data_IF_670704628155
#
_entry.id   IF_670704628155
#
_cell.length_a   1.000
_cell.length_b   1.000
_cell.length_c   1.000
_cell.angle_alpha   90.00
_cell.angle_beta   90.00
_cell.angle_gamma   90.00
#
_symmetry.space_group_name_H-M   'P 1'
#
loop_
_entity.id
_entity.type
_entity.pdbx_description
1 polymer ?
#
# COMPACT_ATOMS: atom_id res chain seq x y z
N UNK A 1 -6.69 -20.47 1.87
CA UNK A 1 -6.81 -19.25 2.92
C UNK A 1 -6.12 -18.40 2.09
N UNK A 2 -6.12 -16.80 1.82
CA UNK A 2 -5.60 -15.93 1.26
C UNK A 2 -4.40 -15.51 1.81
N UNK A 3 -2.95 -15.34 1.46
CA UNK A 3 -1.27 -14.76 2.33
C UNK A 3 -1.98 -13.28 2.26
N UNK A 4 -2.79 -12.97 1.75
CA UNK A 4 -3.45 -11.09 1.80
C UNK A 4 -4.19 -10.91 3.70
N UNK A 5 -3.60 -10.52 4.00
CA UNK A 5 -4.63 -10.17 5.62
C UNK A 5 -4.02 -8.75 5.93
N UNK A 6 -5.15 -8.32 6.79
CA UNK A 6 -4.65 -6.87 7.83
C UNK A 6 -3.52 -7.03 7.83
N UNK A 7 -2.66 -5.84 7.89
CA UNK A 7 -1.33 -5.44 8.61
C UNK A 7 -0.02 -5.97 7.53
N UNK A 8 -0.25 -6.52 6.43
CA UNK A 8 0.90 -6.69 5.49
C UNK A 8 1.60 -5.45 5.07
N UNK A 9 2.52 -5.36 4.40
CA UNK A 9 3.23 -4.80 3.88
C UNK A 9 3.66 -5.46 2.15
N UNK A 10 2.88 -4.51 1.38
CA UNK A 10 3.08 -5.22 -0.19
C UNK A 10 3.76 -3.90 -1.20
N UNK A 11 4.88 -4.41 -1.35
CA UNK A 11 5.30 -3.30 -2.89
C UNK A 11 4.96 -4.63 -4.23
N UNK A 12 3.91 -3.38 -4.93
CA UNK A 12 3.65 -4.13 -6.26
C UNK A 12 3.40 -3.03 -7.02
N UNK A 13 3.40 -3.42 -8.09
CA UNK A 13 2.51 -2.43 -9.22
C UNK A 13 1.21 -2.79 -9.56
N UNK A 14 0.67 -1.98 -8.52
CA UNK A 14 -1.22 -1.69 -8.53
C UNK A 14 -1.64 -0.65 -9.22
N UNK A 15 -1.85 -0.56 -10.49
CA UNK A 15 -2.32 0.34 -11.49
C UNK A 15 -2.39 1.76 -10.62
N UNK A 16 -1.66 2.39 -10.34
CA UNK A 16 -0.76 3.54 -10.28
C UNK A 16 -0.60 4.23 -11.17
N UNK A 17 -1.06 5.79 -11.31
CA UNK A 17 -0.66 6.08 -12.87
C UNK A 17 1.44 6.64 -13.00
N UNK A 18 1.39 5.86 -11.65
CA UNK A 18 3.12 5.85 -11.83
C UNK A 18 3.66 5.05 -10.80
N UNK A 19 4.85 4.49 -12.21
CA UNK A 19 4.95 3.36 -10.98
C UNK A 19 4.79 2.10 -10.03
N UNK A 20 5.99 1.03 -9.95
CA UNK A 20 5.67 0.03 -8.68
C UNK A 20 5.72 1.09 -7.12
N UNK A 21 4.44 1.24 -5.99
CA UNK A 21 4.70 1.62 -5.14
C UNK A 21 4.35 0.82 -4.07
N UNK A 22 4.61 0.98 -2.48
CA UNK A 22 4.49 0.58 -1.30
C UNK A 22 3.28 0.64 -1.07
N UNK A 23 2.86 -0.34 -0.57
CA UNK A 23 1.44 0.02 -0.19
C UNK A 23 1.33 -1.10 1.27
N UNK A 24 0.35 -0.70 2.24
CA UNK A 24 -0.13 -1.20 3.71
C UNK A 24 -1.45 -1.81 2.86
N UNK A 25 -2.03 -3.24 3.91
CA UNK A 25 -2.90 -3.84 3.59
C UNK A 25 -3.95 -3.17 4.83
N UNK A 26 -5.14 -2.31 4.83
CA UNK A 26 -6.02 -2.25 5.91
C UNK A 26 -6.61 -2.97 6.51
N UNK A 27 -7.39 -3.71 5.60
CA UNK A 27 -8.02 -4.94 6.25
C UNK A 27 -8.23 -6.01 5.66
N UNK A 28 -8.98 -7.15 6.56
CA UNK A 28 -8.90 -8.32 5.96
C UNK A 28 -9.85 -8.16 4.73
N UNK A 29 -9.65 -9.47 3.48
CA UNK A 29 -10.77 -9.57 2.69
C UNK A 29 -11.84 -9.65 2.87
N UNK A 30 -12.77 -9.05 2.34
CA UNK A 30 -14.16 -9.00 2.57
C UNK A 30 -15.31 -9.21 1.70
N UNK A 31 -16.39 -9.79 1.06
CA UNK A 31 -17.09 -9.77 0.36
C UNK A 31 -17.12 -10.85 -0.53
N UNK A 32 -17.56 -10.79 -1.91
CA UNK A 32 -17.50 -11.99 -2.97
C UNK A 32 -17.80 -10.97 -4.56
N UNK A 33 -16.19 -11.04 -4.89
CA UNK A 33 -14.85 -11.31 -5.03
C UNK A 33 -14.38 -11.15 -3.42
N UNK A 34 -13.84 -11.22 -3.08
CA UNK A 34 -13.06 -10.66 -1.74
C UNK A 34 -12.34 -9.82 -2.80
N UNK A 35 -12.30 -8.57 -1.48
CA UNK A 35 -11.51 -7.21 -1.38
C UNK A 35 -10.67 -6.84 -0.38
N UNK A 36 -9.66 -6.25 -0.49
CA UNK A 36 -8.88 -5.49 0.87
C UNK A 36 -8.67 -4.00 0.52
N UNK A 37 -8.56 -3.37 1.67
CA UNK A 37 -8.62 -2.04 1.38
C UNK A 37 -6.74 -1.53 2.13
N UNK A 38 -6.55 -0.97 0.62
CA UNK A 38 -4.85 -0.59 0.53
C UNK A 38 -5.12 0.59 0.74
N UNK A 39 -3.62 1.53 1.18
CA UNK A 39 -3.22 3.00 1.05
C UNK A 39 -1.96 2.57 0.61
N UNK A 40 -1.35 3.67 -0.17
CA UNK A 40 0.22 3.62 -0.92
C UNK A 40 0.94 4.39 0.24
N UNK A 41 1.90 4.65 0.09
CA UNK A 41 2.83 5.41 0.70
C UNK A 41 3.74 6.23 0.19
N UNK A 42 3.88 7.66 0.17
CA UNK A 42 4.89 8.79 -0.53
C UNK A 42 5.24 9.29 0.23
N UNK A 43 6.91 9.89 -0.60
CA UNK A 43 8.21 10.29 0.07
C UNK A 43 7.92 11.69 0.77
N UNK A 44 8.01 12.36 1.52
CA UNK A 44 7.76 14.00 2.28
C UNK A 44 8.19 14.93 1.46
N UNK A 45 8.11 15.34 0.60
CA UNK A 45 8.19 16.89 -0.17
C UNK A 45 8.11 18.44 0.50
N UNK A 46 7.11 18.16 1.80
CA UNK A 46 6.95 19.27 2.61
C UNK A 46 5.87 19.81 1.34
N UNK A 47 4.69 19.37 0.74
CA UNK A 47 3.75 19.75 -0.24
C UNK A 47 2.32 20.26 0.56
N UNK A 48 1.71 20.71 0.12
CA UNK A 48 0.45 20.88 0.59
C UNK A 48 -0.68 20.02 0.54
N UNK A 49 -0.77 18.87 0.01
CA UNK A 49 -1.18 18.15 0.00
C UNK A 49 -0.72 16.95 0.69
N UNK A 50 0.26 16.94 1.76
CA UNK A 50 1.20 16.01 2.32
C UNK A 50 -0.16 15.82 3.81
N UNK A 51 -0.40 14.38 3.95
CA UNK A 51 -0.99 14.05 5.05
C UNK A 51 -0.09 13.97 6.19
N UNK A 52 -0.59 14.42 7.10
CA UNK A 52 0.35 14.62 8.65
C UNK A 52 0.08 13.79 9.42
N UNK A 53 -0.71 13.13 9.61
CA UNK A 53 -1.41 12.09 10.14
C UNK A 53 -0.39 10.97 10.81
N UNK A 54 -0.12 10.44 9.62
CA UNK A 54 0.99 9.28 10.05
C UNK A 54 2.24 9.45 9.24
N UNK A 55 3.23 9.85 9.70
CA UNK A 55 4.45 10.31 9.41
C UNK A 55 5.45 8.86 9.47
N UNK A 56 6.23 8.24 8.22
CA UNK A 56 6.98 7.29 8.46
C UNK A 56 8.67 7.34 8.51
N UNK A 57 9.03 7.20 9.26
CA UNK A 57 10.63 7.54 9.31
C UNK A 57 11.63 6.12 9.10
N UNK A 58 12.58 6.44 8.42
CA UNK A 58 14.13 5.45 8.25
C UNK A 58 14.14 4.61 9.33
N UNK A 59 13.57 3.03 9.31
CA UNK A 59 13.76 2.06 10.64
C UNK A 59 11.95 1.86 10.87
N UNK A 60 11.22 2.37 10.50
CA UNK A 60 9.74 1.97 10.65
C UNK A 60 9.21 0.55 9.91
N UNK A 61 9.92 0.62 9.06
CA UNK A 61 9.98 -0.86 7.62
C UNK A 61 10.77 -0.43 6.97
N UNK A 62 11.52 -1.58 6.48
CA UNK A 62 12.48 -2.09 5.57
C UNK A 62 12.49 -1.44 4.32
N UNK A 63 10.91 -0.80 3.73
CA UNK A 63 11.02 0.18 2.77
C UNK A 63 11.30 1.49 2.88
N UNK A 64 10.93 1.69 4.23
CA UNK A 64 11.18 3.20 4.01
C UNK A 64 12.24 3.87 4.51
N UNK A 65 13.16 4.24 3.59
CA UNK A 65 14.86 5.38 3.44
C UNK A 65 14.58 6.34 3.53
N UNK A 66 13.13 6.98 3.76
CA UNK A 66 13.09 8.59 3.77
C UNK A 66 11.92 8.95 4.49
N UNK A 67 11.94 9.72 4.98
CA UNK A 67 10.62 10.86 5.65
C UNK A 67 9.78 10.45 4.75
N UNK A 68 8.47 9.33 5.39
CA UNK A 68 7.30 9.28 4.15
C UNK A 68 6.36 9.80 5.02
N UNK A 69 4.56 9.45 4.05
CA UNK A 69 3.43 9.54 4.78
C UNK A 69 2.29 8.56 3.96
N UNK A 70 1.66 8.14 4.89
CA UNK A 70 0.73 7.40 4.46
C UNK A 70 -0.11 8.01 4.30
N UNK A 71 -1.07 7.93 2.99
CA UNK A 71 -1.43 8.84 1.62
C UNK A 71 -2.85 8.74 2.00
N UNK A 72 -4.06 8.55 3.11
CA UNK A 72 -5.10 8.30 3.02
C UNK A 72 -6.16 8.36 2.31
N UNK A 73 -6.08 9.81 1.18
CA UNK A 73 -7.09 10.31 0.25
C UNK A 73 -6.89 9.23 -0.67
N UNK A 74 -6.01 8.22 -1.28
CA UNK A 74 -5.56 7.50 -2.60
C UNK A 74 -5.83 5.61 -1.60
N UNK A 75 -6.37 6.03 -0.42
CA UNK A 75 -6.84 4.70 0.22
C UNK A 75 -7.73 4.19 -1.06
N UNK A 76 -7.92 2.57 -1.32
CA UNK A 76 -8.78 1.81 -2.51
C UNK A 76 -9.06 0.90 -2.40
N UNK A 77 -10.39 0.05 -2.46
CA UNK A 77 -11.20 -1.28 -2.80
C UNK A 77 -9.64 -2.14 -3.68
N UNK A 78 -9.33 -3.35 -3.24
CA UNK A 78 -8.66 -4.17 -4.60
C UNK A 78 -9.17 -5.44 -4.06
N UNK A 79 -9.42 -6.25 -5.54
CA UNK A 79 -9.84 -7.81 -5.40
C UNK A 79 -8.51 -8.38 -5.49
N UNK A 80 -8.56 -9.23 -4.15
CA UNK A 80 -7.71 -10.03 -3.74
C UNK A 80 -6.19 -10.53 -4.54
N UNK A 81 -7.50 -11.30 -5.58
CA UNK A 81 -6.79 -12.12 -6.81
C UNK A 81 -5.60 -11.48 -7.39
N UNK A 82 -6.31 -9.93 -7.78
CA UNK A 82 -5.29 -8.68 -8.30
C UNK A 82 -4.00 -8.53 -7.59
N UNK A 83 -4.39 -8.29 -5.84
CA UNK A 83 -3.16 -8.95 -5.46
C UNK A 83 -2.00 -9.69 -5.54
N UNK A 84 -2.95 -10.98 -5.38
CA UNK A 84 -2.00 -12.42 -4.95
C UNK A 84 -1.22 -12.09 -6.61
N UNK A 85 -1.58 -12.09 -7.19
CA UNK A 85 -1.05 -12.14 -8.66
C UNK A 85 0.28 -11.37 -9.15
N UNK A 86 -0.15 -9.70 -8.38
CA UNK A 86 1.09 -8.79 -8.83
C UNK A 86 2.32 -9.14 -7.65
N UNK A 87 2.35 -10.09 -6.52
CA UNK A 87 2.97 -10.24 -5.64
C UNK A 87 4.04 -11.25 -6.44
N UNK A 88 2.97 -12.44 -7.12
CA UNK A 88 3.74 -13.46 -8.07
C UNK A 88 4.35 -13.36 -8.75
N UNK A 89 3.84 -12.06 -9.55
CA UNK A 89 4.61 -11.58 -10.71
C UNK A 89 6.09 -11.17 -10.34
N UNK A 90 6.62 -10.54 -9.17
CA UNK A 90 8.40 -10.67 -8.35
C UNK A 90 8.27 -9.15 -8.66
N UNK A 91 6.71 -8.19 -9.24
CA UNK A 91 7.25 -6.60 -8.84
C UNK A 91 7.51 -6.35 -7.71
N UNK A 92 8.82 -6.63 -7.06
CA UNK A 92 8.95 -5.96 -6.19
C UNK A 92 10.42 -4.70 -6.37
#
# INVERSE_FOLDING_TARGET
>A
MSDIQKGIAIHADIPSPEDAHLFFVLSDPVGNPPKVAMVNISTKRNLPFEDHTVVLQPGDHSFIRHDSFVYYEYARLINVEVVERKVAEGKI
#
